data_IF_594818861845
#
_entry.id   IF_594818861845
#
_cell.length_a   1.000
_cell.length_b   1.000
_cell.length_c   1.000
_cell.angle_alpha   90.00
_cell.angle_beta   90.00
_cell.angle_gamma   90.00
#
_symmetry.space_group_name_H-M   'P 1'
#
loop_
_entity.id
_entity.type
_entity.pdbx_description
1 polymer ?
#
# COMPACT_ATOMS: atom_id res chain seq x y z
N UNK A 1 3.74 -29.89 -3.09
CA UNK A 1 4.67 -29.28 -1.79
C UNK A 1 5.56 -27.88 -2.86
N UNK A 2 4.70 -26.94 -1.79
CA UNK A 2 6.12 -25.64 -2.13
C UNK A 2 6.92 -26.08 -1.60
N UNK A 3 8.42 -25.64 -1.89
CA UNK A 3 9.69 -25.58 -1.39
C UNK A 3 9.97 -24.97 -0.09
N UNK A 4 10.73 -25.70 0.63
CA UNK A 4 10.50 -24.86 2.25
C UNK A 4 11.15 -23.35 2.42
N UNK A 5 11.92 -22.86 0.77
CA UNK A 5 12.18 -21.79 0.26
C UNK A 5 11.21 -20.57 0.08
N UNK A 6 9.41 -21.21 -0.25
CA UNK A 6 8.45 -20.82 -0.77
C UNK A 6 7.91 -20.17 0.14
N UNK A 7 7.99 -21.25 1.09
CA UNK A 7 7.22 -21.61 3.07
C UNK A 7 7.80 -20.10 3.77
N UNK A 8 8.97 -19.90 3.15
CA UNK A 8 9.91 -18.54 4.32
C UNK A 8 9.46 -17.86 3.61
N UNK A 9 9.55 -17.46 1.75
CA UNK A 9 9.04 -15.85 1.62
C UNK A 9 7.56 -15.79 1.69
N UNK A 10 6.26 -16.81 1.75
CA UNK A 10 5.44 -16.53 1.97
C UNK A 10 5.52 -15.98 3.53
N UNK A 11 5.80 -16.53 4.43
CA UNK A 11 5.85 -16.07 5.90
C UNK A 11 6.09 -15.08 6.15
N UNK A 12 7.32 -14.76 5.69
CA UNK A 12 8.26 -13.71 5.49
C UNK A 12 6.90 -12.26 5.05
N UNK A 13 6.71 -12.07 4.05
CA UNK A 13 5.82 -11.67 3.08
C UNK A 13 4.33 -11.14 4.08
N UNK A 14 3.84 -12.24 4.37
CA UNK A 14 2.77 -12.03 5.64
C UNK A 14 3.08 -11.27 6.63
N UNK A 15 4.22 -11.30 7.03
CA UNK A 15 4.93 -10.97 8.73
C UNK A 15 5.09 -8.98 7.88
N UNK A 16 5.39 -9.24 6.71
CA UNK A 16 5.71 -7.51 6.45
C UNK A 16 4.46 -6.93 6.12
N UNK A 17 3.11 -7.47 6.34
CA UNK A 17 1.78 -6.51 5.82
C UNK A 17 1.40 -6.35 7.18
N UNK A 18 1.74 -7.32 8.32
CA UNK A 18 1.25 -7.23 9.40
C UNK A 18 2.30 -6.31 10.22
N UNK A 19 3.69 -5.96 9.92
CA UNK A 19 4.29 -4.95 10.26
C UNK A 19 3.70 -3.80 9.99
N UNK A 20 3.67 -3.64 8.50
CA UNK A 20 2.40 -2.24 7.87
C UNK A 20 1.71 -2.16 8.75
N UNK A 21 0.55 -2.55 8.83
CA UNK A 21 -0.74 -2.96 10.11
C UNK A 21 -0.21 -1.86 10.81
N UNK A 22 0.59 -2.60 11.92
CA UNK A 22 1.48 -1.90 13.14
C UNK A 22 2.00 -0.76 13.45
N UNK A 23 2.70 -0.25 11.98
CA UNK A 23 3.56 1.16 11.46
C UNK A 23 2.48 2.22 11.17
N UNK A 24 1.54 1.39 10.88
CA UNK A 24 0.23 3.02 10.18
C UNK A 24 -0.73 3.00 11.79
N UNK A 25 -1.07 2.29 12.57
CA UNK A 25 -1.90 1.96 13.67
C UNK A 25 -1.18 2.81 14.70
N UNK A 26 0.10 3.06 14.92
CA UNK A 26 0.87 3.78 15.98
C UNK A 26 1.47 4.78 15.27
N UNK A 27 0.92 5.26 14.08
CA UNK A 27 2.06 6.18 13.42
C UNK A 27 1.08 7.65 14.16
N UNK A 28 1.99 8.81 14.36
CA UNK A 28 1.20 9.78 15.23
C UNK A 28 0.57 10.47 13.75
N UNK A 29 -0.78 11.32 14.24
CA UNK A 29 -1.10 12.15 13.34
C UNK A 29 -0.58 12.89 12.27
N UNK A 30 0.60 14.03 13.07
CA UNK A 30 1.36 14.61 12.38
C UNK A 30 2.50 14.11 11.24
N UNK A 31 2.64 12.99 11.29
CA UNK A 31 3.68 12.20 10.41
C UNK A 31 2.67 11.39 9.53
N UNK A 32 1.49 11.19 9.84
CA UNK A 32 0.55 11.03 8.97
C UNK A 32 0.20 11.81 8.08
N UNK A 33 -0.20 12.35 8.23
CA UNK A 33 -0.72 13.99 7.40
C UNK A 33 0.80 13.98 6.67
N UNK A 34 2.15 14.76 7.37
CA UNK A 34 3.21 14.84 7.00
C UNK A 34 3.52 16.49 6.58
N UNK A 35 4.56 17.13 6.45
CA UNK A 35 4.64 18.48 5.99
C UNK A 35 4.00 18.88 4.47
N UNK A 36 3.88 18.46 3.68
CA UNK A 36 3.33 18.26 2.48
C UNK A 36 2.95 16.52 1.83
N UNK A 37 2.01 17.04 0.78
CA UNK A 37 1.17 15.40 0.44
C UNK A 37 1.79 14.17 -0.27
N UNK A 38 3.01 14.65 -0.36
CA UNK A 38 3.99 13.29 -0.89
C UNK A 38 4.92 13.24 0.02
N UNK A 39 4.97 13.62 1.32
CA UNK A 39 5.58 12.92 2.55
C UNK A 39 5.10 12.26 3.67
N UNK A 40 3.98 12.81 3.81
CA UNK A 40 3.01 11.85 4.78
C UNK A 40 3.45 10.13 4.14
N UNK A 41 3.11 9.82 5.76
CA UNK A 41 3.27 8.39 5.68
C UNK A 41 1.55 7.27 5.27
N UNK A 42 1.02 8.61 5.15
CA UNK A 42 -0.40 8.06 4.14
C UNK A 42 -0.34 8.15 2.96
N UNK A 43 0.21 8.83 2.23
CA UNK A 43 0.44 8.39 0.99
C UNK A 43 1.74 6.82 0.84
N UNK A 44 2.70 6.88 1.53
CA UNK A 44 3.62 5.73 1.66
C UNK A 44 2.88 4.16 1.73
N UNK A 45 1.55 4.40 2.45
CA UNK A 45 0.84 3.72 3.38
C UNK A 45 -0.12 3.11 1.77
N UNK A 46 -0.97 4.23 0.87
CA UNK A 46 -1.35 4.00 0.03
C UNK A 46 -0.54 3.26 -1.15
N UNK A 47 0.17 4.07 -1.48
CA UNK A 47 1.63 3.60 -2.65
C UNK A 47 1.62 2.01 -2.74
N UNK A 48 2.01 1.59 -1.36
CA UNK A 48 2.62 -0.04 -1.10
C UNK A 48 1.38 -0.59 -0.47
N UNK A 49 0.16 -0.47 -0.40
CA UNK A 49 -1.08 -1.32 -0.77
C UNK A 49 -1.76 -1.76 -1.95
N UNK A 50 -1.42 -0.34 -2.65
CA UNK A 50 -2.10 -0.17 -4.29
C UNK A 50 -1.17 -1.36 -5.15
N UNK A 51 0.19 -1.13 -4.39
CA UNK A 51 0.83 -2.00 -5.95
C UNK A 51 1.22 -3.32 -5.03
N UNK A 52 0.73 -3.81 -4.16
CA UNK A 52 0.09 -5.12 -3.37
C UNK A 52 -0.32 -5.44 -3.78
N UNK A 53 -1.84 -5.04 -3.56
CA UNK A 53 -2.64 -5.51 -4.25
C UNK A 53 -3.38 -6.06 -6.19
N UNK A 54 -2.10 -4.61 -6.67
CA UNK A 54 -2.33 -4.74 -7.77
C UNK A 54 -1.12 -5.99 -8.64
N UNK A 55 -0.66 -6.22 -8.30
CA UNK A 55 0.72 -7.23 -8.36
C UNK A 55 0.15 -8.93 -7.74
N UNK A 56 -0.55 -8.74 -6.62
CA UNK A 56 -1.35 -10.07 -6.39
C UNK A 56 -2.64 -10.08 -7.15
N UNK A 57 -2.82 -9.16 -7.65
CA UNK A 57 -3.92 -9.33 -8.59
C UNK A 57 -3.47 -10.21 -10.30
N UNK A 58 -2.43 -9.57 -10.34
CA UNK A 58 -2.08 -10.27 -11.48
C UNK A 58 -1.85 -10.01 -12.93
N UNK A 59 -2.76 -8.60 -13.06
CA UNK A 59 -2.82 -8.33 -14.18
C UNK A 59 -3.41 -6.49 -13.81
N UNK A 60 -3.00 -5.68 -14.52
CA UNK A 60 -3.66 -4.59 -14.37
C UNK A 60 -4.80 -4.15 -15.57
N UNK A 61 -5.40 -4.74 -16.67
CA UNK A 61 -6.63 -4.82 -17.01
C UNK A 61 -7.38 -5.43 -16.39
N UNK A 62 -8.52 -5.03 -15.52
CA UNK A 62 -9.64 -5.03 -14.61
C UNK A 62 -9.49 -4.98 -13.45
N UNK A 63 -8.04 -4.56 -13.13
CA UNK A 63 -8.08 -3.77 -11.32
C UNK A 63 -8.59 -3.19 -10.62
N UNK A 64 -9.37 -2.92 -9.87
CA UNK A 64 -10.01 -2.09 -9.84
C UNK A 64 -9.60 -2.27 -8.29
N UNK A 65 -8.77 -1.27 -7.17
CA UNK A 65 -9.01 -1.41 -5.96
C UNK A 65 -10.11 -1.00 -5.29
N UNK A 66 -10.76 -1.71 -3.54
CA UNK A 66 -11.65 -1.50 -3.48
C UNK A 66 -12.00 0.42 -2.98
N UNK A 67 -13.81 0.53 -3.19
CA UNK A 67 -13.81 1.96 -2.55
C UNK A 67 -13.26 2.23 -1.32
N UNK A 68 -12.81 3.18 -0.79
CA UNK A 68 -12.58 4.22 -1.78
C UNK A 68 -11.56 4.87 -2.41
N UNK A 69 -10.56 3.82 -2.78
CA UNK A 69 -9.03 3.97 -3.44
C UNK A 69 -9.45 3.96 -4.74
N UNK A 70 -8.51 5.29 -5.34
CA UNK A 70 -8.50 5.55 -6.96
C UNK A 70 -7.43 4.31 -7.80
N UNK A 71 -7.30 4.79 -8.86
CA UNK A 71 -6.52 4.30 -9.50
C UNK A 71 -4.94 5.36 -10.15
N UNK A 72 -5.01 6.40 -8.87
CA UNK A 72 -3.91 7.49 -8.72
C UNK A 72 -2.43 6.93 -9.29
N UNK A 73 -1.64 5.99 -8.96
CA UNK A 73 -0.46 5.03 -8.81
C UNK A 73 -0.47 4.67 -10.24
N UNK A 74 -1.49 5.01 -11.13
CA UNK A 74 -1.41 4.09 -12.82
C UNK A 74 -1.12 5.33 -13.08
N UNK A 75 -1.60 6.72 -13.02
CA UNK A 75 -1.59 7.59 -13.54
C UNK A 75 0.07 8.31 -13.74
N UNK A 76 0.50 8.48 -14.79
CA UNK A 76 2.02 8.89 -15.92
C UNK A 76 2.14 10.55 -15.20
N UNK A 77 1.49 11.37 -14.41
CA UNK A 77 1.81 12.44 -14.49
C UNK A 77 1.92 12.80 -12.63
N UNK A 78 1.77 11.30 -12.31
CA UNK A 78 2.21 11.65 -10.42
C UNK A 78 1.04 12.36 -9.65
N UNK A 79 -0.23 12.19 -10.49
CA UNK A 79 -1.37 12.72 -8.85
C UNK A 79 -1.51 11.91 -8.01
N UNK A 80 -1.59 12.76 -7.28
CA UNK A 80 -1.89 12.22 -5.84
C UNK A 80 -3.43 11.65 -5.20
N UNK A 81 -3.82 11.28 -4.59
CA UNK A 81 -5.32 10.38 -4.22
C UNK A 81 -5.56 12.26 -3.40
N UNK A 82 -6.76 12.57 -3.65
CA UNK A 82 -7.85 13.30 -3.38
C UNK A 82 -8.27 13.96 -2.16
N UNK A 83 -7.73 12.80 -1.17
CA UNK A 83 -7.61 12.95 0.33
C UNK A 83 -6.77 12.08 0.84
N UNK A 84 -6.10 12.67 1.75
CA UNK A 84 -5.82 12.07 3.64
C UNK A 84 -6.92 10.81 3.57
N UNK A 85 -6.39 9.76 3.74
CA UNK A 85 -6.77 8.49 4.61
C UNK A 85 -6.98 8.56 5.92
N UNK A 86 -7.72 8.64 6.50
CA UNK A 86 -7.62 8.44 8.25
C UNK A 86 -8.43 7.08 8.64
#
# INVERSE_FOLDING_TARGET
>A
MPSMENKSLWLQFGASVDMLENAVRQCPDELWEGTSPDDGVWYLTFHTLFWTDLYLSGAVEGFHPPQPYGLEELDPTGVLPDRVYA
#
